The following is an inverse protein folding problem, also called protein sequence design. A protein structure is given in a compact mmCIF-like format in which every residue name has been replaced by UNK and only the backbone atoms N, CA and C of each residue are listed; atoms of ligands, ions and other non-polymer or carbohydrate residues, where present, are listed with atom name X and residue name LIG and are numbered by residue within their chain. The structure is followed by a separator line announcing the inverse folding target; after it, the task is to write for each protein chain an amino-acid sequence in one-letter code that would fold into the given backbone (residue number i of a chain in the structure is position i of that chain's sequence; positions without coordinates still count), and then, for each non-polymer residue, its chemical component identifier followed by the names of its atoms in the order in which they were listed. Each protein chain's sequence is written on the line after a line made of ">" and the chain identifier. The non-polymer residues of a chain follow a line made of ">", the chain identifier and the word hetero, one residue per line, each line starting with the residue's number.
data_IF_425833926719
#
_entry.id   IF_425833926719
#
_cell.length_a   1.000
_cell.length_b   1.000
_cell.length_c   1.000
_cell.angle_alpha   90.00
_cell.angle_beta   90.00
_cell.angle_gamma   90.00
#
_symmetry.space_group_name_H-M   'P 1'
#
loop_
_entity.id
_entity.type
_entity.pdbx_description
1 polymer ?
#
# COMPACT_ATOMS: atom_id res chain seq x y z
N UNK A 1 14.91 2.85 -13.83
CA UNK A 1 13.87 2.59 -12.51
C UNK A 1 13.42 4.22 -12.43
N UNK A 2 12.61 4.71 -12.11
CA UNK A 2 12.30 6.17 -11.16
C UNK A 2 12.04 6.08 -10.27
N UNK A 3 13.02 7.44 -9.91
CA UNK A 3 12.92 7.88 -8.55
C UNK A 3 11.89 8.22 -8.10
N UNK A 4 11.73 8.27 -7.00
CA UNK A 4 10.19 9.17 -5.58
C UNK A 4 10.86 9.89 -4.97
N UNK A 5 10.28 10.86 -4.82
CA UNK A 5 10.43 11.78 -3.50
C UNK A 5 9.65 11.99 -2.38
N UNK A 6 10.41 11.70 -1.14
CA UNK A 6 9.87 12.06 -0.16
C UNK A 6 9.21 13.38 -0.13
N UNK A 7 7.63 13.17 0.06
CA UNK A 7 7.14 14.28 0.46
C UNK A 7 7.66 15.23 1.89
N UNK A 8 8.10 14.57 2.91
CA UNK A 8 8.18 14.89 4.29
C UNK A 8 9.68 15.85 3.97
N UNK A 9 10.94 14.91 3.44
CA UNK A 9 11.78 15.89 3.35
C UNK A 9 12.79 16.07 1.92
N UNK A 10 11.98 16.03 1.57
CA UNK A 10 12.12 15.88 -0.42
C UNK A 10 13.38 15.25 -0.99
N UNK A 11 13.94 13.83 -0.33
CA UNK A 11 15.00 12.79 -0.62
C UNK A 11 14.73 12.33 -1.93
N UNK A 12 15.32 11.89 -2.76
CA UNK A 12 14.95 11.16 -4.03
C UNK A 12 15.75 10.20 -4.01
N UNK A 13 15.53 9.03 -4.21
CA UNK A 13 15.92 7.65 -3.94
C UNK A 13 15.19 7.08 -4.93
N UNK A 14 16.03 5.91 -5.66
CA UNK A 14 15.57 4.66 -6.44
C UNK A 14 14.83 3.76 -5.37
N UNK A 15 13.48 3.48 -5.69
CA UNK A 15 12.31 2.28 -4.90
C UNK A 15 13.34 0.91 -5.27
N UNK A 16 13.83 0.14 -4.42
CA UNK A 16 14.35 -1.37 -4.47
C UNK A 16 13.49 -2.40 -4.01
N UNK A 17 13.00 -3.58 -5.36
CA UNK A 17 12.08 -4.46 -5.04
C UNK A 17 12.13 -4.88 -3.36
N UNK A 18 14.01 -5.13 -2.88
CA UNK A 18 13.79 -5.79 -1.52
C UNK A 18 13.29 -5.20 -0.65
N UNK A 19 13.58 -3.11 -0.75
CA UNK A 19 13.03 -2.60 0.54
C UNK A 19 11.28 -2.17 -0.04
N UNK A 20 10.66 -2.62 -0.81
CA UNK A 20 8.97 -3.00 -0.72
C UNK A 20 8.48 -3.72 0.37
N UNK A 21 8.08 -3.37 1.34
CA UNK A 21 6.87 -3.75 2.12
C UNK A 21 5.45 -3.66 1.70
N UNK A 22 4.47 -4.34 2.33
CA UNK A 22 3.02 -4.18 2.27
C UNK A 22 2.63 -3.62 3.29
N UNK A 23 1.47 -2.57 3.48
CA UNK A 23 1.10 -2.02 4.56
C UNK A 23 -0.75 -2.68 4.05
N UNK A 24 -1.61 -2.42 5.40
CA UNK A 24 -2.23 -2.63 5.28
C UNK A 24 -3.75 -1.73 6.25
N UNK A 25 -4.32 -0.93 5.69
CA UNK A 25 -4.96 0.11 6.41
C UNK A 25 -6.28 -0.55 7.07
N UNK A 26 -6.42 -0.54 8.21
CA UNK A 26 -7.61 -1.56 9.36
C UNK A 26 -8.40 -0.60 9.13
N UNK A 27 -9.39 -0.51 8.37
CA UNK A 27 -10.49 -0.16 8.46
C UNK A 27 -11.69 -1.11 9.72
N UNK A 28 -12.27 0.02 10.02
CA UNK A 28 -13.55 0.16 10.73
C UNK A 28 -14.30 -1.27 10.31
N UNK A 29 -15.25 -1.83 11.58
CA UNK A 29 -16.11 -2.94 10.92
C UNK A 29 -16.76 -2.62 9.89
N UNK A 30 -17.34 -1.51 9.25
CA UNK A 30 -18.30 -1.48 8.51
C UNK A 30 -17.77 -1.56 6.91
N UNK A 31 -16.39 -1.83 6.75
CA UNK A 31 -15.35 -2.15 5.61
C UNK A 31 -15.35 -3.61 5.59
N UNK A 32 -15.35 -3.99 6.77
CA UNK A 32 -15.04 -6.01 6.76
C UNK A 32 -16.75 -6.31 6.13
N UNK A 33 -18.12 -5.69 5.79
CA UNK A 33 -19.00 -6.29 5.27
C UNK A 33 -18.89 -5.70 3.82
N UNK A 34 -17.74 -4.57 3.69
CA UNK A 34 -17.68 -4.20 1.74
C UNK A 34 -17.23 -4.80 1.10
N UNK A 35 -16.35 -5.91 1.14
CA UNK A 35 -15.46 -6.72 0.36
C UNK A 35 -14.10 -6.39 0.28
N UNK A 36 -13.35 -6.03 1.42
CA UNK A 36 -12.14 -6.21 1.39
C UNK A 36 -11.00 -5.21 2.05
N UNK A 37 -9.63 -6.00 2.93
CA UNK A 37 -8.39 -5.05 3.13
C UNK A 37 -8.01 -4.47 2.22
N UNK A 38 -8.11 -3.24 2.46
CA UNK A 38 -7.25 -2.42 1.50
C UNK A 38 -5.61 -2.43 1.76
N UNK A 39 -4.76 -3.13 0.55
CA UNK A 39 -3.12 -3.18 1.05
C UNK A 39 -2.61 -2.55 -0.07
N UNK A 40 -1.43 -2.35 0.18
CA UNK A 40 -0.53 -1.03 -0.44
C UNK A 40 0.71 -1.98 -0.91
N UNK A 41 1.91 -1.30 -2.03
CA UNK A 41 3.27 -1.36 -1.68
C UNK A 41 3.41 -0.23 -1.07
N UNK A 42 4.42 -0.33 -0.19
CA UNK A 42 4.85 1.08 0.62
C UNK A 42 6.88 0.48 0.59
N UNK A 43 7.63 1.90 0.83
CA UNK A 43 8.37 2.41 0.61
C UNK A 43 8.81 3.01 1.88
N UNK A 44 10.12 3.17 3.02
CA UNK A 44 10.45 3.75 3.83
C UNK A 44 11.26 5.02 3.25
N UNK A 45 11.40 6.14 3.22
CA UNK A 45 12.51 7.29 2.91
C UNK A 45 13.98 6.98 4.07
N UNK A 46 14.97 6.44 2.96
CA UNK A 46 16.21 6.32 3.71
C UNK A 46 16.30 7.12 4.52
N UNK A 47 16.66 8.59 4.37
CA UNK A 47 16.70 10.02 5.03
C UNK A 47 16.13 10.16 6.11
N UNK A 48 14.87 9.90 6.16
CA UNK A 48 13.41 10.51 7.53
C UNK A 48 13.07 9.12 8.03
N UNK A 49 12.56 8.12 7.68
CA UNK A 49 11.83 7.05 8.15
C UNK A 49 10.50 6.88 7.86
N UNK A 50 10.22 7.82 6.97
CA UNK A 50 8.51 8.63 6.50
C UNK A 50 7.98 7.36 5.67
N UNK A 51 7.33 6.55 5.47
CA UNK A 51 6.45 5.97 4.37
C UNK A 51 5.70 6.26 3.68
N UNK A 52 5.77 5.72 1.89
CA UNK A 52 5.65 6.35 0.95
C UNK A 52 4.66 5.42 0.48
N UNK A 53 3.30 5.41 0.22
CA UNK A 53 2.51 4.51 -0.65
C UNK A 53 3.11 4.63 -1.96
N UNK A 54 3.43 3.40 -2.50
CA UNK A 54 3.50 3.35 -4.04
C UNK A 54 2.31 2.58 -5.72
N UNK A 55 1.85 1.80 -4.46
CA UNK A 55 0.95 1.31 -5.25
C UNK A 55 -0.51 0.59 -4.61
N UNK A 56 -1.64 0.35 -5.21
CA UNK A 56 -3.06 -0.11 -4.36
C UNK A 56 -2.53 -1.63 -4.92
N UNK A 57 -2.91 -2.76 -3.73
CA UNK A 57 -3.13 -4.16 -4.25
C UNK A 57 -4.98 -4.03 -3.79
N UNK A 58 -5.36 -4.59 -5.13
CA UNK A 58 -6.54 -5.20 -4.93
C UNK A 58 -6.87 -6.59 -4.58
N UNK A 59 -7.43 -6.93 -3.63
CA UNK A 59 -7.86 -8.45 -3.26
C UNK A 59 -8.80 -9.08 -4.51
N UNK A 60 -8.32 -9.91 -5.19
CA UNK A 60 -9.05 -10.58 -6.20
C UNK A 60 -10.31 -11.37 -5.74
N UNK A 61 -10.18 -11.85 -4.18
CA UNK A 61 -11.48 -12.41 -3.74
C UNK A 61 -12.89 -11.57 -3.32
N UNK A 62 -13.18 -11.08 -4.00
CA UNK A 62 -15.05 -10.55 -3.95
C UNK A 62 -15.27 -11.96 -3.90
N UNK A 63 -16.44 -12.18 -2.40
CA UNK A 63 -16.76 -13.18 -2.61
C UNK A 63 -18.15 -13.03 -4.35
N UNK A 64 -17.84 -13.90 -5.06
CA UNK A 64 -18.93 -14.50 -5.92
C UNK A 64 -20.40 -14.53 -4.84
N UNK A 65 -21.12 -13.80 -4.92
CA UNK A 65 -22.41 -14.02 -4.56
C UNK A 65 -22.98 -15.38 -5.77
N UNK A 66 -23.02 -16.34 -5.28
CA UNK A 66 -24.04 -17.28 -5.99
C UNK A 66 -25.30 -17.23 -5.44
N UNK A 67 -25.98 -16.09 -6.37
CA UNK A 67 -27.73 -16.07 -6.45
C UNK A 67 -27.89 -17.94 -6.63
N UNK A 68 -28.50 -18.02 -5.89
CA UNK A 68 -29.45 -19.59 -6.14
C UNK A 68 -31.28 -19.62 -4.89
#
# INVERSE_FOLDING_TARGET
>A
MKKIKCKTCGNRFYPERKTRYTVSEPHGISATFSGGIKSYDAFDCPACGCQIVAGIRLCEDAPVTEDD
#
